data_IF_561908675545
#
_entry.id   IF_561908675545
#
_cell.length_a   1.000
_cell.length_b   1.000
_cell.length_c   1.000
_cell.angle_alpha   90.00
_cell.angle_beta   90.00
_cell.angle_gamma   90.00
#
_symmetry.space_group_name_H-M   'P 1'
#
loop_
_entity.id
_entity.type
_entity.pdbx_description
1 polymer ?
#
# COMPACT_ATOMS: atom_id res chain seq x y z
N UNK A 1 4.28 -24.76 24.58
CA UNK A 1 4.91 -25.22 23.23
C UNK A 1 4.42 -23.97 22.28
N UNK A 2 4.02 -22.77 23.23
CA UNK A 2 3.67 -21.63 22.21
C UNK A 2 4.66 -20.58 21.66
N UNK A 3 5.87 -20.65 22.44
CA UNK A 3 7.06 -19.60 22.18
C UNK A 3 7.34 -19.58 20.58
N UNK A 4 7.74 -20.47 20.24
CA UNK A 4 8.46 -20.36 18.76
C UNK A 4 7.70 -20.26 17.72
N UNK A 5 6.09 -19.83 17.64
CA UNK A 5 6.28 -19.35 16.50
C UNK A 5 5.88 -17.75 16.31
N UNK A 6 5.56 -17.02 17.35
CA UNK A 6 6.05 -15.51 17.04
C UNK A 6 7.06 -15.29 16.81
N UNK A 7 8.07 -16.09 17.13
CA UNK A 7 9.64 -15.43 16.83
C UNK A 7 9.97 -15.60 14.50
N UNK A 8 8.66 -16.59 14.40
CA UNK A 8 9.49 -16.88 12.75
C UNK A 8 8.70 -15.53 12.40
N UNK A 9 7.21 -15.04 12.79
CA UNK A 9 6.81 -14.12 12.19
C UNK A 9 7.45 -12.67 12.09
N UNK A 10 8.25 -12.41 13.12
CA UNK A 10 8.63 -11.23 13.39
C UNK A 10 9.71 -10.95 12.24
N UNK A 11 10.51 -12.25 12.20
CA UNK A 11 11.77 -12.54 11.00
C UNK A 11 11.19 -12.48 9.44
N UNK A 12 10.07 -13.55 9.31
CA UNK A 12 9.58 -13.00 8.05
C UNK A 12 8.95 -11.45 7.49
N UNK A 13 8.06 -11.21 8.58
CA UNK A 13 8.43 -9.80 7.79
C UNK A 13 9.17 -8.55 8.41
N UNK A 14 10.90 -8.68 8.46
CA UNK A 14 11.67 -8.09 9.07
C UNK A 14 12.32 -8.50 7.19
N UNK A 15 12.36 -9.75 6.72
CA UNK A 15 13.10 -9.98 5.59
C UNK A 15 11.85 -9.41 4.72
N UNK A 16 10.36 -9.29 4.56
CA UNK A 16 9.76 -9.04 3.47
C UNK A 16 10.39 -7.30 2.97
N UNK A 17 9.80 -6.74 4.39
CA UNK A 17 10.72 -5.16 4.24
C UNK A 17 12.22 -4.95 3.68
N UNK A 18 13.08 -5.89 4.11
CA UNK A 18 14.24 -5.50 3.79
C UNK A 18 14.23 -5.83 2.09
N UNK A 19 13.58 -6.80 1.56
CA UNK A 19 13.26 -6.97 0.12
C UNK A 19 12.96 -5.91 -0.88
N UNK A 20 12.09 -5.37 -0.45
CA UNK A 20 11.27 -4.04 -0.80
C UNK A 20 12.06 -2.95 -1.39
N UNK A 21 13.27 -2.88 -0.56
CA UNK A 21 13.94 -1.64 -0.65
C UNK A 21 15.21 -2.30 -1.54
N UNK A 22 15.32 -3.70 -2.50
CA UNK A 22 16.07 -4.11 -3.31
C UNK A 22 15.78 -3.81 -4.72
N UNK A 23 14.45 -3.34 -4.68
CA UNK A 23 14.00 -3.05 -6.17
C UNK A 23 14.85 -2.57 -7.11
N UNK A 24 15.47 -2.72 -7.64
CA UNK A 24 16.20 -1.78 -8.91
C UNK A 24 15.38 -0.73 -9.75
N UNK A 25 15.46 0.49 -9.60
CA UNK A 25 15.20 1.64 -10.24
C UNK A 25 14.91 1.57 -11.80
N UNK A 26 14.20 1.35 -12.53
CA UNK A 26 13.86 1.19 -13.84
C UNK A 26 15.17 2.74 -14.25
N UNK A 27 16.07 2.02 -14.89
CA UNK A 27 17.07 3.15 -15.53
C UNK A 27 16.52 4.17 -16.58
N UNK A 28 16.40 5.63 -15.88
CA UNK A 28 15.25 6.61 -16.63
C UNK A 28 14.21 7.18 -16.16
N UNK A 29 13.89 6.41 -15.14
CA UNK A 29 13.11 7.13 -14.10
C UNK A 29 13.27 7.83 -12.84
N UNK A 30 12.92 9.03 -12.67
CA UNK A 30 12.82 9.58 -11.27
C UNK A 30 12.54 8.94 -9.92
N UNK A 31 13.12 8.21 -8.80
CA UNK A 31 12.54 7.94 -7.82
C UNK A 31 12.88 8.16 -6.82
N UNK A 32 11.38 8.60 -6.11
CA UNK A 32 11.66 10.11 -4.59
C UNK A 32 10.92 8.91 -3.73
N UNK A 33 11.89 8.70 -2.93
CA UNK A 33 11.08 8.15 -1.48
C UNK A 33 11.37 8.64 -0.03
N UNK A 34 10.15 9.12 0.75
CA UNK A 34 9.66 9.83 1.75
C UNK A 34 9.04 8.80 2.64
N UNK A 35 9.99 8.33 3.73
CA UNK A 35 9.45 7.51 4.88
C UNK A 35 9.16 8.76 5.87
N UNK A 36 7.87 8.70 6.43
CA UNK A 36 6.95 9.15 7.44
C UNK A 36 6.70 8.79 8.58
N UNK A 37 6.65 9.12 9.52
CA UNK A 37 6.34 8.73 10.76
C UNK A 37 4.63 8.27 11.15
N UNK A 38 4.26 7.57 11.42
CA UNK A 38 2.72 7.85 11.67
C UNK A 38 2.51 7.03 13.08
N UNK A 39 1.79 8.67 13.85
CA UNK A 39 1.08 7.81 15.10
C UNK A 39 -0.33 8.55 15.11
N UNK A 40 -1.32 7.91 15.52
CA UNK A 40 -2.47 8.27 15.81
C UNK A 40 -3.09 7.90 17.42
N UNK A 41 -3.95 8.57 17.92
CA UNK A 41 -4.91 7.70 18.87
C UNK A 41 -6.24 8.63 18.56
N UNK A 42 -6.99 7.06 18.89
CA UNK A 42 -8.15 7.33 18.98
C UNK A 42 -8.87 6.74 20.19
N UNK A 43 -10.26 6.88 20.28
CA UNK A 43 -11.27 6.47 21.63
C UNK A 43 -11.56 5.17 21.33
N UNK A 44 -11.85 4.49 20.06
CA UNK A 44 -12.71 3.34 19.35
C UNK A 44 -11.62 2.35 18.82
N UNK A 45 -10.11 3.10 17.99
CA UNK A 45 -9.51 2.16 17.23
C UNK A 45 -8.03 2.04 18.30
N UNK A 46 -8.42 2.38 19.24
CA UNK A 46 -6.86 2.77 19.98
C UNK A 46 -5.49 3.28 19.60
N UNK A 47 -4.58 3.10 19.75
CA UNK A 47 -3.11 4.01 19.29
C UNK A 47 -2.61 2.93 18.33
N UNK A 48 -2.04 3.82 17.32
CA UNK A 48 -1.61 3.58 16.54
C UNK A 48 -0.19 3.95 16.38
N UNK A 49 1.34 3.30 15.92
CA UNK A 49 2.52 3.70 15.81
C UNK A 49 2.87 3.44 14.41
N UNK A 50 3.95 3.61 13.61
CA UNK A 50 4.08 3.23 12.47
C UNK A 50 4.83 3.92 11.54
N UNK A 51 5.20 3.21 10.34
CA UNK A 51 6.26 3.94 9.14
C UNK A 51 5.00 3.80 7.96
N UNK A 52 4.92 5.19 7.28
CA UNK A 52 4.38 5.11 6.03
C UNK A 52 5.53 5.21 4.87
N UNK A 53 5.99 4.86 4.16
CA UNK A 53 7.16 4.88 2.79
C UNK A 53 6.68 5.17 1.58
N UNK A 54 5.82 6.40 1.59
CA UNK A 54 5.52 6.73 -0.25
C UNK A 54 6.80 6.69 -1.39
N UNK A 55 6.65 5.97 -2.41
CA UNK A 55 7.27 6.12 -3.28
C UNK A 55 6.96 6.03 -4.59
N UNK A 56 7.78 7.76 -5.30
CA UNK A 56 7.13 8.00 -6.34
C UNK A 56 8.08 8.11 -7.34
N UNK A 57 7.27 7.09 -8.47
CA UNK A 57 8.23 6.64 -9.88
C UNK A 57 7.45 8.02 -10.77
N UNK A 58 8.41 9.32 -11.30
CA UNK A 58 8.17 9.87 -12.96
C UNK A 58 8.66 9.08 -13.53
N UNK A 59 7.91 9.47 -15.06
CA UNK A 59 9.11 9.54 -16.14
C UNK A 59 9.85 9.96 -16.16
N UNK A 60 10.51 9.84 -17.60
CA UNK A 60 11.40 10.64 -18.17
C UNK A 60 11.19 12.44 -17.96
N UNK A 61 9.86 12.42 -18.45
CA UNK A 61 9.32 13.88 -18.73
C UNK A 61 8.80 14.24 -17.13
N UNK A 62 8.82 13.40 -16.38
CA UNK A 62 8.31 13.81 -14.88
C UNK A 62 7.35 14.06 -14.90
N UNK A 63 6.26 13.26 -15.14
CA UNK A 63 4.98 13.28 -14.93
C UNK A 63 4.93 11.94 -13.95
N UNK A 64 4.17 11.90 -13.02
CA UNK A 64 4.20 10.82 -12.06
C UNK A 64 3.30 9.44 -12.67
N UNK A 65 3.97 8.57 -12.48
CA UNK A 65 3.57 7.08 -12.95
C UNK A 65 3.00 5.85 -11.96
N UNK A 66 3.59 6.19 -11.29
CA UNK A 66 3.45 5.33 -9.70
C UNK A 66 3.26 6.05 -8.54
N UNK A 67 2.81 5.50 -7.71
CA UNK A 67 2.70 5.62 -6.31
C UNK A 67 2.27 4.45 -5.52
N UNK A 68 3.34 4.25 -4.98
CA UNK A 68 3.21 2.80 -4.12
C UNK A 68 3.39 3.85 -2.92
N UNK A 69 2.85 3.37 -1.56
CA UNK A 69 2.71 3.78 -0.37
C UNK A 69 2.32 2.16 0.57
N UNK A 70 3.82 1.64 0.90
CA UNK A 70 3.91 0.39 2.12
C UNK A 70 3.89 1.27 3.42
N UNK A 71 3.14 0.52 4.25
CA UNK A 71 2.53 1.07 5.83
C UNK A 71 2.80 0.07 6.74
N UNK A 72 3.41 0.30 7.77
CA UNK A 72 3.47 -1.04 8.74
C UNK A 72 2.88 0.08 10.15
N UNK A 73 2.02 -0.62 10.62
CA UNK A 73 1.37 -0.12 12.11
C UNK A 73 1.21 -1.25 13.09
N UNK A 74 1.76 -0.48 14.20
CA UNK A 74 1.82 -1.50 15.46
C UNK A 74 0.26 -0.42 16.06
N UNK A 75 -0.71 -1.11 15.97
CA UNK A 75 -2.17 -1.12 16.87
C UNK A 75 -1.85 -1.32 18.03
N UNK A 76 -2.69 -1.30 19.27
CA UNK A 76 -2.61 -1.15 20.47
C UNK A 76 -3.69 -2.05 20.76
N UNK A 77 -4.98 -2.42 19.89
CA UNK A 77 -6.03 -3.42 19.88
C UNK A 77 -5.96 -4.57 18.60
N UNK A 78 -5.59 -4.33 17.73
CA UNK A 78 -5.88 -5.24 16.75
C UNK A 78 -4.61 -5.99 16.21
N UNK A 79 -3.54 -5.36 17.29
CA UNK A 79 -2.08 -5.84 16.83
C UNK A 79 -1.28 -5.25 15.12
N UNK A 80 -0.51 -5.77 14.73
CA UNK A 80 0.32 -5.46 13.86
C UNK A 80 -0.84 -5.22 12.19
N UNK A 81 -0.52 -4.34 11.62
CA UNK A 81 -1.32 -4.02 10.13
C UNK A 81 -0.13 -3.81 9.38
N UNK A 82 -0.10 -4.39 8.31
CA UNK A 82 0.96 -4.29 6.71
C UNK A 82 -0.40 -3.68 6.07
N UNK A 83 -0.55 -2.57 5.42
CA UNK A 83 -0.80 -1.97 3.99
C UNK A 83 0.27 -2.08 3.03
N UNK A 84 -0.16 -2.51 1.82
CA UNK A 84 0.83 -2.06 0.82
C UNK A 84 -0.82 -0.95 -0.32
N UNK A 85 -0.41 0.00 -0.86
CA UNK A 85 -1.11 1.14 -1.72
C UNK A 85 -0.17 0.76 -2.99
N UNK A 86 -1.05 0.94 -3.89
CA UNK A 86 -0.51 0.95 -5.76
C UNK A 86 -1.28 1.78 -6.34
N UNK A 87 -0.75 2.71 -6.70
CA UNK A 87 -1.82 3.96 -7.66
C UNK A 87 -1.02 4.04 -8.81
N UNK A 88 -1.27 3.57 -9.95
CA UNK A 88 -0.83 3.74 -11.51
C UNK A 88 -1.63 4.77 -12.17
N UNK A 89 -1.19 5.85 -12.87
CA UNK A 89 -1.52 6.70 -13.29
C UNK A 89 -1.33 6.93 -14.74
N UNK A 90 -2.35 6.87 -15.66
CA UNK A 90 -1.87 7.13 -16.90
C UNK A 90 -2.26 8.43 -17.51
N UNK A 91 -1.63 8.36 -19.00
CA UNK A 91 -2.09 9.53 -19.82
C UNK A 91 -3.55 9.56 -20.04
N UNK A 92 -4.52 10.93 -19.95
CA UNK A 92 -5.58 10.86 -20.07
C UNK A 92 -6.36 10.66 -18.52
N UNK A 93 -5.45 10.65 -17.92
CA UNK A 93 -6.20 10.55 -16.83
C UNK A 93 -6.87 9.02 -16.10
N UNK A 94 -6.38 8.41 -16.59
CA UNK A 94 -6.92 6.97 -16.33
C UNK A 94 -5.94 6.74 -15.09
N UNK A 95 -6.35 5.71 -14.18
CA UNK A 95 -6.26 5.58 -13.22
C UNK A 95 -6.48 4.31 -11.96
N UNK A 96 -5.43 3.55 -11.91
CA UNK A 96 -5.73 2.07 -11.47
C UNK A 96 -5.41 2.22 -9.58
N UNK A 97 -6.10 1.56 -8.88
CA UNK A 97 -5.55 1.31 -7.40
C UNK A 97 -5.89 0.47 -7.13
N UNK A 98 -4.43 0.02 -6.12
CA UNK A 98 -4.99 -1.83 -5.41
C UNK A 98 -4.35 -1.16 -4.00
N UNK A 99 -4.93 -1.95 -2.98
CA UNK A 99 -4.71 -1.67 -1.86
C UNK A 99 -4.92 -3.10 -1.14
N UNK A 100 -3.71 -3.60 -0.85
CA UNK A 100 -3.60 -4.79 -0.02
C UNK A 100 -3.47 -4.49 1.76
N UNK A 101 -4.70 -5.09 2.60
CA UNK A 101 -4.55 -4.89 4.02
C UNK A 101 -4.45 -6.58 4.52
N UNK A 102 -2.96 -6.38 5.54
CA UNK A 102 -3.33 -7.29 6.69
C UNK A 102 -2.88 -7.15 7.76
N UNK A 103 -4.11 -7.71 8.46
CA UNK A 103 -4.41 -7.64 9.93
C UNK A 103 -4.13 -8.59 10.86
N UNK A 104 -3.36 -8.30 11.73
CA UNK A 104 -2.75 -9.58 12.56
C UNK A 104 -4.18 -10.75 13.06
N UNK A 105 -5.17 -9.64 13.37
CA UNK A 105 -6.14 -10.44 14.61
C UNK A 105 -7.35 -10.04 13.61
N UNK A 106 -7.86 -9.31 12.76
CA UNK A 106 -9.09 -9.23 12.14
C UNK A 106 -9.45 -9.30 11.29
N UNK A 107 -8.38 -8.70 9.90
CA UNK A 107 -8.93 -8.81 8.43
C UNK A 107 -7.75 -8.87 7.94
N UNK A 108 -7.94 -9.74 6.45
CA UNK A 108 -7.37 -9.61 5.41
C UNK A 108 -8.55 -8.73 4.01
N UNK A 109 -7.99 -8.02 3.64
CA UNK A 109 -8.25 -6.94 2.70
C UNK A 109 -7.71 -6.88 1.59
N UNK A 110 -8.30 -7.19 0.33
CA UNK A 110 -7.87 -6.56 -1.03
C UNK A 110 -8.57 -5.98 -1.78
N UNK A 111 -8.70 -4.92 -2.06
CA UNK A 111 -9.15 -3.81 -3.32
C UNK A 111 -8.70 -3.56 -4.70
N UNK A 112 -9.23 -3.46 -5.19
CA UNK A 112 -8.98 -3.60 -6.58
C UNK A 112 -10.37 -2.14 -7.01
N UNK A 113 -9.19 -0.76 -7.78
CA UNK A 113 -10.35 -0.08 -8.23
C UNK A 113 -9.80 0.28 -9.83
N UNK A 114 -10.62 1.25 -10.64
CA UNK A 114 -10.19 1.54 -12.05
C UNK A 114 -11.05 2.09 -12.27
N UNK A 115 -10.30 3.61 -12.67
CA UNK A 115 -11.46 4.60 -13.04
C UNK A 115 -10.46 4.81 -14.63
N UNK A 116 -11.22 5.26 -15.90
CA UNK A 116 -10.76 5.57 -16.54
C UNK A 116 -11.83 7.35 -17.46
N UNK A 117 -11.55 8.26 -16.83
CA UNK A 117 -12.51 9.40 -16.98
C UNK A 117 -12.81 9.97 -18.88
N UNK A 118 -11.78 9.26 -19.31
CA UNK A 118 -11.96 9.59 -20.85
C UNK A 118 -12.69 8.69 -21.93
N UNK A 119 -13.07 7.62 -21.25
CA UNK A 119 -13.65 6.03 -22.08
C UNK A 119 -14.39 6.41 -23.11
N UNK A 120 -13.82 5.93 -24.10
CA UNK A 120 -14.74 6.11 -25.74
C UNK A 120 -14.40 7.61 -25.76
N UNK A 121 -13.18 8.01 -26.14
CA UNK A 121 -13.04 9.23 -26.68
C UNK A 121 -13.84 10.55 -25.92
N UNK A 122 -13.26 10.53 -24.74
CA UNK A 122 -13.77 11.11 -23.64
C UNK A 122 -15.36 11.50 -23.48
N UNK A 123 -16.23 10.36 -24.27
CA UNK A 123 -17.33 10.54 -24.12
C UNK A 123 -18.14 10.17 -22.95
N UNK A 124 -17.42 9.51 -22.45
CA UNK A 124 -17.77 8.38 -21.04
C UNK A 124 -16.77 8.40 -19.71
N UNK A 125 -17.18 8.03 -18.51
CA UNK A 125 -16.71 7.82 -17.86
C UNK A 125 -16.50 6.68 -17.45
N UNK A 126 -15.88 5.29 -17.40
CA UNK A 126 -15.65 4.16 -16.91
C UNK A 126 -14.95 3.71 -15.64
N UNK A 127 -15.83 3.41 -14.30
CA UNK A 127 -15.28 3.62 -13.34
C UNK A 127 -15.79 2.19 -12.75
N UNK A 128 -14.70 1.01 -12.73
CA UNK A 128 -14.96 0.07 -12.13
C UNK A 128 -13.99 -0.84 -10.75
N UNK A 129 -14.87 -1.28 -9.58
CA UNK A 129 -13.92 -1.99 -8.89
C UNK A 129 -14.47 -3.37 -8.04
N UNK A 130 -13.64 -3.85 -6.96
CA UNK A 130 -13.80 -5.16 -6.21
C UNK A 130 -13.09 -4.77 -5.05
N UNK A 131 -13.90 -5.58 -3.77
CA UNK A 131 -13.14 -5.72 -2.73
C UNK A 131 -13.34 -7.40 -2.02
N UNK A 132 -12.31 -7.57 -2.18
CA UNK A 132 -12.46 -9.52 -1.51
C UNK A 132 -11.67 -9.00 -0.21
N UNK A 133 -12.27 -9.26 1.10
CA UNK A 133 -12.10 -9.13 2.69
C UNK A 133 -12.54 -11.19 3.19
N UNK A 134 -11.85 -11.40 3.94
CA UNK A 134 -11.93 -12.52 5.11
C UNK A 134 -11.44 -11.71 6.39
N UNK A 135 -12.78 -12.22 7.39
CA UNK A 135 -12.55 -11.79 8.67
C UNK A 135 -11.54 -12.94 9.30
N UNK A 136 -10.99 -12.88 10.35
CA UNK A 136 -9.97 -13.73 10.65
C UNK A 136 -10.66 -14.39 12.20
#
# INVERSE_FOLDING_TARGET
MQCHYLSSIRSCLALAGLLLLSLPAPAGADTQIFPVPSVSTSRNDGNDAGLIAPILIADPDGELKYLMAPMLIQNSIVGTRGVFNLFKYDPGGRQMRFIASLTERIERKVLFDYVDPAFGNGQYSLNFGGTFFKNA
#
